data_IF_676696248150
#
_entry.id   IF_676696248150
#
_cell.length_a   1.000
_cell.length_b   1.000
_cell.length_c   1.000
_cell.angle_alpha   90.00
_cell.angle_beta   90.00
_cell.angle_gamma   90.00
#
_symmetry.space_group_name_H-M   'P 1'
#
loop_
_entity.id
_entity.type
_entity.pdbx_description
1 polymer ?
#
# COMPACT_ATOMS: atom_id res chain seq x y z
N UNK A 1 32.95 21.60 16.45
CA UNK A 1 32.32 19.93 15.73
C UNK A 1 33.70 19.83 14.81
N UNK A 2 34.01 18.95 14.86
CA UNK A 2 35.45 17.76 14.39
C UNK A 2 34.21 16.96 13.33
N UNK A 3 35.17 16.72 12.09
CA UNK A 3 33.93 15.72 10.91
C UNK A 3 35.11 14.08 11.07
N UNK A 4 34.42 13.21 11.70
CA UNK A 4 35.37 11.72 11.19
C UNK A 4 34.87 11.72 9.54
N UNK A 5 36.23 11.22 8.70
CA UNK A 5 36.20 10.65 7.64
C UNK A 5 36.86 9.90 7.03
N UNK A 6 36.01 8.74 6.49
CA UNK A 6 36.72 7.66 6.39
C UNK A 6 36.13 6.64 4.84
N UNK A 7 37.51 6.56 4.22
CA UNK A 7 37.18 5.64 3.30
C UNK A 7 37.19 3.90 3.30
N UNK A 8 35.50 3.65 3.17
CA UNK A 8 35.36 2.23 3.38
C UNK A 8 35.04 1.38 1.93
N UNK A 9 35.10 0.12 2.39
CA UNK A 9 34.77 -1.02 0.78
C UNK A 9 33.40 -1.23 1.65
N UNK A 10 32.03 -1.60 0.25
CA UNK A 10 31.16 -1.97 0.68
C UNK A 10 31.26 -3.65 0.04
N UNK A 11 30.76 -4.12 1.57
CA UNK A 11 31.01 -5.42 1.45
C UNK A 11 29.82 -6.03 0.28
N UNK A 12 28.92 -4.70 -0.27
CA UNK A 12 27.86 -5.71 -1.28
C UNK A 12 28.19 -5.54 -2.82
N UNK A 13 28.50 -4.70 -2.53
CA UNK A 13 28.89 -4.19 -4.21
C UNK A 13 30.55 -3.80 -4.79
N UNK A 14 31.52 -3.92 -3.58
CA UNK A 14 32.37 -3.85 -3.94
C UNK A 14 33.12 -2.86 -3.88
N UNK A 15 32.48 -1.70 -4.32
CA UNK A 15 32.78 0.03 -4.56
C UNK A 15 33.49 0.80 -3.57
N UNK A 16 34.12 1.48 -3.22
CA UNK A 16 34.61 2.46 -2.36
C UNK A 16 33.64 3.24 -2.02
N UNK A 17 34.07 4.18 -0.75
CA UNK A 17 32.79 5.33 -0.84
C UNK A 17 32.97 5.92 0.53
N UNK A 18 32.96 7.07 0.59
CA UNK A 18 33.53 7.87 1.72
C UNK A 18 32.35 7.79 2.77
N UNK A 19 32.48 7.63 4.42
CA UNK A 19 32.02 7.79 5.20
C UNK A 19 32.05 9.14 6.19
N UNK A 20 31.04 9.73 6.60
CA UNK A 20 31.58 10.86 6.91
C UNK A 20 31.04 11.09 8.29
N UNK A 21 31.12 11.69 9.24
CA UNK A 21 30.29 11.25 10.80
C UNK A 21 30.64 12.62 11.37
N UNK A 22 29.71 13.45 11.88
CA UNK A 22 29.69 15.09 12.43
C UNK A 22 30.25 14.33 14.21
N UNK A 23 31.09 14.87 14.73
CA UNK A 23 31.87 14.71 16.53
C UNK A 23 31.46 15.79 16.96
N UNK A 24 31.74 15.51 18.52
CA UNK A 24 31.71 17.08 19.41
C UNK A 24 33.08 17.54 19.62
N UNK A 25 33.93 16.84 18.98
CA UNK A 25 35.55 17.10 19.17
C UNK A 25 36.63 16.12 18.40
N UNK A 26 37.86 16.82 17.98
CA UNK A 26 38.56 15.39 17.41
C UNK A 26 39.00 14.12 18.09
N UNK A 27 39.15 14.24 19.13
CA UNK A 27 39.28 12.77 19.86
C UNK A 27 38.21 12.06 19.62
N UNK A 28 37.10 12.22 19.85
CA UNK A 28 35.48 11.55 19.20
C UNK A 28 35.62 11.29 18.08
N UNK A 29 36.05 12.03 17.40
CA UNK A 29 36.38 11.84 15.72
C UNK A 29 37.04 10.70 15.65
N UNK A 30 38.51 10.74 16.00
CA UNK A 30 39.68 9.89 15.52
C UNK A 30 38.83 8.26 15.82
N UNK A 31 38.48 8.51 17.69
CA UNK A 31 37.69 7.26 17.56
C UNK A 31 36.48 6.60 17.20
N UNK A 32 35.77 7.80 16.23
CA UNK A 32 34.68 6.65 15.64
C UNK A 32 35.08 6.63 14.58
N UNK A 33 36.38 7.03 13.31
CA UNK A 33 37.12 6.75 12.41
C UNK A 33 37.79 5.30 13.01
N UNK A 34 38.35 4.87 13.99
CA UNK A 34 38.38 3.72 14.00
C UNK A 34 37.35 2.54 13.97
N UNK A 35 36.16 2.83 14.42
CA UNK A 35 35.32 2.23 15.13
C UNK A 35 34.79 2.12 13.77
N UNK A 36 34.28 3.34 12.96
CA UNK A 36 34.02 2.94 11.38
C UNK A 36 34.79 2.05 10.61
N UNK A 37 35.77 1.94 10.37
CA UNK A 37 36.41 1.31 9.68
C UNK A 37 35.92 -0.52 10.01
N UNK A 38 35.66 -1.25 11.26
CA UNK A 38 35.33 -2.16 11.42
C UNK A 38 33.71 -2.06 10.99
N UNK A 39 32.98 -1.52 11.30
CA UNK A 39 31.92 -1.66 11.70
C UNK A 39 30.56 -1.08 10.13
N UNK A 40 31.24 0.10 9.55
CA UNK A 40 30.99 0.49 8.33
C UNK A 40 31.33 0.15 7.38
N UNK A 41 30.20 -1.35 6.27
CA UNK A 41 30.96 -2.09 5.55
C UNK A 41 29.85 -2.40 4.62
N UNK A 42 29.02 -1.42 4.56
CA UNK A 42 27.85 -1.03 3.44
C UNK A 42 27.50 0.05 3.14
N UNK A 43 28.07 0.77 1.88
CA UNK A 43 27.76 1.87 1.05
C UNK A 43 26.16 2.10 1.39
N UNK A 44 25.62 3.62 1.80
CA UNK A 44 24.70 3.76 1.50
C UNK A 44 23.28 3.72 0.60
N UNK A 45 24.03 3.55 -0.87
CA UNK A 45 22.86 3.09 -1.40
C UNK A 45 22.51 1.54 -1.82
N UNK A 46 24.09 0.71 -1.53
CA UNK A 46 23.31 -0.92 -1.16
C UNK A 46 22.66 -0.81 0.52
N UNK A 47 22.84 -0.46 1.51
CA UNK A 47 22.06 -0.01 2.28
C UNK A 47 20.59 0.42 2.37
N UNK A 48 20.41 1.59 1.08
CA UNK A 48 19.07 2.22 1.26
C UNK A 48 18.26 0.69 -0.13
N UNK A 49 18.94 -0.01 -0.77
CA UNK A 49 18.40 -1.08 -1.22
C UNK A 49 17.89 -2.08 -0.71
N UNK A 50 18.74 -2.88 0.26
CA UNK A 50 18.69 -3.62 1.13
C UNK A 50 17.19 -3.08 2.15
N UNK A 51 17.12 -2.41 2.55
CA UNK A 51 16.15 -1.56 3.37
C UNK A 51 15.01 -1.31 2.42
N UNK A 52 14.97 -1.05 1.00
CA UNK A 52 13.38 -1.25 -0.02
C UNK A 52 13.37 -2.32 -0.17
N UNK A 53 14.15 -3.33 -0.32
CA UNK A 53 13.93 -5.28 -0.48
C UNK A 53 13.62 -5.42 0.76
N UNK A 54 13.76 -5.18 1.70
CA UNK A 54 13.06 -5.79 3.12
C UNK A 54 12.17 -5.14 3.19
N UNK A 55 10.93 -3.87 3.23
CA UNK A 55 10.08 -3.05 3.09
C UNK A 55 8.86 -3.97 2.38
N UNK A 56 9.54 -4.08 0.70
CA UNK A 56 9.12 -4.95 -0.35
C UNK A 56 8.73 -6.43 -0.19
N UNK A 57 9.17 -6.92 0.87
CA UNK A 57 8.85 -8.62 1.33
C UNK A 57 7.74 -8.58 2.64
N UNK A 58 8.33 -7.51 2.84
CA UNK A 58 6.98 -7.80 4.32
C UNK A 58 5.68 -7.09 3.78
N UNK A 59 5.57 -6.17 2.52
CA UNK A 59 4.57 -6.09 1.89
C UNK A 59 4.32 -7.04 0.79
N UNK A 60 4.66 -8.03 0.07
CA UNK A 60 4.34 -8.84 -0.47
C UNK A 60 3.92 -9.81 0.12
N UNK A 61 4.38 -10.48 1.73
CA UNK A 61 4.34 -11.08 2.54
C UNK A 61 2.83 -10.83 2.86
N UNK A 62 2.61 -9.52 3.37
CA UNK A 62 1.66 -9.61 4.10
C UNK A 62 0.04 -8.72 2.85
N UNK A 63 -0.26 -8.98 1.58
CA UNK A 63 -0.80 -8.91 0.66
C UNK A 63 -1.15 -10.52 0.48
N UNK A 64 -0.27 -11.28 0.82
CA UNK A 64 0.02 -12.70 0.37
C UNK A 64 -1.02 -13.22 1.69
N UNK A 65 -0.59 -13.01 2.63
CA UNK A 65 -1.48 -13.31 3.82
C UNK A 65 -3.31 -13.11 3.53
N UNK A 66 -3.43 -11.59 3.08
CA UNK A 66 -4.38 -10.86 3.30
C UNK A 66 -5.36 -11.53 2.08
N UNK A 67 -4.72 -10.82 0.96
CA UNK A 67 -5.56 -11.54 -0.51
C UNK A 67 -5.08 -12.82 -0.55
N UNK A 68 -4.42 -13.64 -0.24
CA UNK A 68 -4.22 -14.90 -0.69
C UNK A 68 -3.99 -15.07 -2.02
N UNK A 69 -4.52 -16.14 -2.25
CA UNK A 69 -4.39 -16.91 -4.07
C UNK A 69 -5.62 -16.83 -4.62
N UNK A 70 -6.78 -16.41 -3.30
CA UNK A 70 -8.39 -17.15 -4.21
C UNK A 70 -8.70 -15.06 -4.35
N UNK A 71 -7.98 -14.17 -4.24
CA UNK A 71 -7.92 -12.91 -4.40
C UNK A 71 -6.66 -12.15 -4.71
N UNK A 72 -6.50 -12.49 -6.17
CA UNK A 72 -4.90 -12.31 -6.22
C UNK A 72 -5.18 -10.76 -6.74
N UNK A 73 -4.23 -9.82 -6.63
CA UNK A 73 -4.29 -8.24 -7.54
C UNK A 73 -4.24 -8.55 -8.77
N UNK A 74 -5.43 -7.32 -9.05
CA UNK A 74 -5.17 -7.46 -11.23
C UNK A 74 -3.71 -6.92 -11.32
N UNK A 75 -3.05 -7.11 -12.51
CA UNK A 75 -2.03 -6.94 -12.74
C UNK A 75 -2.15 -5.70 -13.35
N UNK A 76 -1.73 -4.63 -13.13
CA UNK A 76 -1.83 -3.26 -13.40
C UNK A 76 -1.29 -3.49 -15.17
N UNK A 77 -2.20 -2.69 -15.81
CA UNK A 77 -2.35 -2.17 -17.09
C UNK A 77 -2.39 -0.61 -17.74
N UNK A 78 -1.50 0.30 -18.36
CA UNK A 78 -1.45 1.42 -18.95
C UNK A 78 -0.73 1.69 -20.37
N UNK A 79 -0.75 3.12 -20.47
CA UNK A 79 -0.27 3.62 -21.59
C UNK A 79 1.22 3.48 -21.91
N UNK A 80 2.07 3.66 -20.82
CA UNK A 80 3.52 3.22 -20.33
C UNK A 80 3.92 2.79 -19.56
N UNK A 81 5.65 2.19 -18.99
CA UNK A 81 5.56 1.37 -18.35
C UNK A 81 5.88 2.43 -16.75
N UNK A 82 6.42 3.87 -17.26
CA UNK A 82 6.11 4.73 -16.04
C UNK A 82 4.55 5.20 -15.39
N UNK A 83 3.68 5.29 -15.97
CA UNK A 83 2.01 5.10 -15.52
C UNK A 83 2.09 4.09 -14.55
N UNK A 84 2.26 2.43 -15.46
CA UNK A 84 1.96 1.46 -14.79
C UNK A 84 3.03 1.54 -13.74
N UNK A 85 4.01 1.41 -13.37
CA UNK A 85 5.21 1.77 -12.55
C UNK A 85 4.34 2.89 -10.94
N UNK A 86 3.76 3.91 -11.76
CA UNK A 86 3.61 4.96 -10.86
C UNK A 86 1.68 4.11 -9.92
N UNK A 87 1.04 3.73 -10.70
CA UNK A 87 0.01 3.25 -10.13
C UNK A 87 0.37 2.05 -9.10
N UNK A 88 1.10 1.27 -9.73
CA UNK A 88 1.50 0.42 -8.64
C UNK A 88 2.53 1.03 -7.45
N UNK A 89 2.94 2.04 -7.25
CA UNK A 89 3.82 2.65 -6.18
C UNK A 89 2.07 3.06 -5.06
N UNK A 90 1.59 3.83 -6.51
CA UNK A 90 0.14 3.88 -5.28
C UNK A 90 -0.61 2.90 -4.49
N UNK A 91 -0.53 1.92 -5.36
CA UNK A 91 -1.57 0.69 -4.79
C UNK A 91 -0.55 0.41 -3.59
N UNK A 92 0.96 0.22 -4.00
CA UNK A 92 1.75 -0.66 -2.44
C UNK A 92 1.19 0.62 -1.24
N UNK A 93 1.61 1.61 -1.50
CA UNK A 93 1.57 2.79 -0.58
C UNK A 93 0.07 2.89 -0.17
N UNK A 94 -1.35 2.72 -0.52
CA UNK A 94 -2.71 2.70 -0.13
C UNK A 94 -2.52 0.78 1.11
N UNK A 95 -1.99 -0.18 0.37
CA UNK A 95 -2.51 -0.88 1.11
C UNK A 95 -0.85 -1.06 2.65
N UNK A 96 0.16 -0.66 2.32
CA UNK A 96 1.20 -0.21 3.47
C UNK A 96 0.96 0.68 4.76
N UNK A 97 -0.32 1.68 4.26
CA UNK A 97 -0.15 2.96 4.79
C UNK A 97 -1.39 2.70 5.19
N UNK A 98 -2.52 3.01 4.71
CA UNK A 98 -3.91 3.29 4.83
C UNK A 98 -4.75 1.76 5.27
N UNK A 99 -4.05 0.51 4.36
CA UNK A 99 -5.11 -0.76 5.41
C UNK A 99 -4.25 -1.26 6.11
N UNK A 100 -3.09 -1.35 6.21
CA UNK A 100 -2.30 -2.15 7.55
C UNK A 100 -2.35 -0.89 8.67
N UNK A 101 -2.30 0.15 8.37
CA UNK A 101 -2.26 1.21 9.57
C UNK A 101 -3.65 1.30 10.12
N UNK A 102 -4.47 0.99 9.39
CA UNK A 102 -6.26 1.46 9.82
C UNK A 102 -6.62 -0.11 10.53
N UNK A 103 -5.62 -1.41 10.65
CA UNK A 103 -6.14 -2.40 10.79
C UNK A 103 -7.33 -3.19 10.47
N UNK A 104 -7.28 -2.69 8.94
CA UNK A 104 -8.82 -3.10 8.10
C UNK A 104 -8.38 -4.84 7.74
N UNK A 105 -9.31 -5.71 8.25
CA UNK A 105 -9.06 -7.10 8.00
C UNK A 105 -10.02 -7.57 6.33
N UNK A 106 -8.94 -7.09 5.43
CA UNK A 106 -9.14 -7.56 3.96
C UNK A 106 -10.17 -8.91 4.13
N UNK A 107 -10.26 -9.71 4.75
CA UNK A 107 -10.79 -11.17 4.62
C UNK A 107 -12.38 -10.55 4.74
N UNK A 108 -12.47 -9.71 6.15
CA UNK A 108 -13.77 -9.31 6.05
C UNK A 108 -14.35 -8.99 4.85
N UNK A 109 -13.89 -7.60 4.74
CA UNK A 109 -14.31 -7.21 3.05
C UNK A 109 -14.33 -8.58 1.79
N UNK A 110 -13.73 -9.42 1.40
CA UNK A 110 -14.20 -10.22 0.60
C UNK A 110 -15.33 -11.27 0.91
N UNK A 111 -15.23 -11.59 2.47
CA UNK A 111 -16.29 -12.34 2.73
C UNK A 111 -17.78 -11.95 2.72
N UNK A 112 -18.22 -10.55 2.61
CA UNK A 112 -19.26 -9.72 2.31
C UNK A 112 -19.31 -8.84 0.64
N UNK A 113 -18.39 -8.60 0.13
CA UNK A 113 -18.40 -7.93 -1.14
C UNK A 113 -18.98 -8.85 -2.40
N UNK A 114 -19.17 -10.33 -2.09
CA UNK A 114 -20.01 -10.97 -3.37
C UNK A 114 -21.27 -11.06 -2.91
N UNK A 115 -21.94 -10.99 -1.22
CA UNK A 115 -23.04 -11.18 -0.51
C UNK A 115 -23.66 -9.49 -1.04
N UNK A 116 -23.25 -8.67 -1.07
CA UNK A 116 -23.56 -7.66 -1.18
C UNK A 116 -23.35 -6.81 -2.46
N UNK A 117 -23.67 -7.47 -3.52
CA UNK A 117 -24.24 -7.12 -4.64
C UNK A 117 -25.96 -7.31 -5.09
N UNK A 118 -26.31 -6.63 -6.17
CA UNK A 118 -28.27 -6.40 -6.58
C UNK A 118 -28.65 -7.98 -6.69
N UNK A 119 -28.06 -8.59 -6.93
CA UNK A 119 -28.15 -9.79 -7.33
C UNK A 119 -28.29 -10.79 -6.62
N UNK A 120 -27.62 -10.65 -5.68
CA UNK A 120 -27.41 -11.36 -4.71
C UNK A 120 -28.35 -10.84 -3.13
N UNK A 121 -29.02 -10.12 -3.31
CA UNK A 121 -29.79 -9.20 -2.12
C UNK A 121 -30.94 -10.21 -2.30
N UNK A 122 -31.28 -10.36 -0.48
CA UNK A 122 -32.55 -10.95 -0.28
C UNK A 122 -33.75 -9.78 -1.16
N UNK A 123 -34.72 -10.47 -1.15
CA UNK A 123 -36.13 -10.28 -1.52
C UNK A 123 -36.34 -8.43 -0.53
N UNK A 124 -36.69 -9.18 0.64
CA UNK A 124 -36.40 -7.90 1.81
C UNK A 124 -35.41 -6.85 1.19
N UNK A 125 -34.33 -6.86 1.08
CA UNK A 125 -32.93 -5.90 0.81
C UNK A 125 -33.38 -5.04 -0.34
N UNK A 126 -33.95 -5.98 -1.14
CA UNK A 126 -34.48 -4.99 -2.89
C UNK A 126 -35.00 -4.47 -2.83
N UNK A 127 -36.64 -4.99 -1.97
CA UNK A 127 -37.56 -4.15 -1.88
C UNK A 127 -37.47 -2.71 -0.84
N UNK A 128 -36.12 -2.54 0.02
CA UNK A 128 -36.18 -1.46 0.88
C UNK A 128 -34.99 -0.73 0.19
N UNK A 129 -34.36 -1.07 -1.09
CA UNK A 129 -33.43 -0.65 -2.07
C UNK A 129 -34.27 0.56 -3.06
N UNK A 130 -34.92 -0.33 -3.42
CA UNK A 130 -36.18 0.30 -4.58
C UNK A 130 -36.84 1.29 -3.85
N UNK A 131 -37.48 1.46 -2.52
CA UNK A 131 -38.32 2.16 -1.93
C UNK A 131 -36.95 3.42 -1.38
N UNK A 132 -36.10 3.27 -0.84
CA UNK A 132 -34.96 4.10 -0.63
C UNK A 132 -34.72 5.18 -2.59
N UNK A 133 -34.36 4.36 -3.41
CA UNK A 133 -34.16 5.07 -4.74
C UNK A 133 -35.21 5.41 -5.53
N UNK A 134 -36.56 5.07 -5.07
CA UNK A 134 -38.03 6.20 -5.49
C UNK A 134 -37.24 7.14 -4.74
N UNK A 135 -37.48 7.12 -3.25
CA UNK A 135 -37.23 8.72 -2.56
C UNK A 135 -36.36 9.83 -3.08
N UNK A 136 -35.16 8.87 -4.02
CA UNK A 136 -34.17 9.58 -4.19
C UNK A 136 -34.14 10.18 -5.67
N UNK A 137 -35.28 9.36 -6.13
CA UNK A 137 -35.50 10.05 -7.57
C UNK A 137 -34.58 8.73 -8.50
N UNK A 138 -33.86 7.67 -7.98
CA UNK A 138 -32.88 7.27 -8.97
C UNK A 138 -33.13 5.46 -9.07
N UNK A 139 -32.87 5.52 -9.99
CA UNK A 139 -32.91 4.00 -10.36
C UNK A 139 -32.31 3.11 -9.33
N UNK A 140 -32.95 2.10 -9.07
CA UNK A 140 -32.36 1.00 -7.94
C UNK A 140 -30.65 0.39 -7.94
N UNK A 141 -30.12 0.69 -9.54
CA UNK A 141 -29.37 0.10 -10.08
C UNK A 141 -28.05 1.16 -9.68
N UNK A 142 -28.66 2.71 -9.97
CA UNK A 142 -27.96 4.18 -9.94
C UNK A 142 -28.02 4.06 -8.35
N UNK A 143 -28.83 3.87 -7.25
CA UNK A 143 -28.96 3.74 -6.16
C UNK A 143 -28.00 3.21 -5.55
N UNK A 144 -27.89 2.13 -5.99
CA UNK A 144 -27.25 0.93 -5.27
C UNK A 144 -25.80 0.76 -5.41
N UNK A 145 -25.42 1.38 -6.58
CA UNK A 145 -23.99 1.80 -6.84
C UNK A 145 -23.33 3.18 -5.88
N UNK A 146 -23.96 4.07 -5.91
CA UNK A 146 -24.20 5.16 -5.00
C UNK A 146 -23.94 4.31 -3.61
N UNK A 147 -24.65 3.60 -3.11
CA UNK A 147 -24.84 3.48 -1.39
C UNK A 147 -23.63 2.25 -1.21
N UNK A 148 -23.62 1.16 -2.54
CA UNK A 148 -22.67 0.20 -1.95
C UNK A 148 -21.57 0.22 -1.47
N UNK A 149 -20.51 1.22 -1.46
CA UNK A 149 -19.35 0.76 -0.35
C UNK A 149 -20.00 1.32 1.31
N UNK A 150 -20.92 2.42 1.14
CA UNK A 150 -21.42 2.50 2.70
C UNK A 150 -22.13 1.34 3.09
N UNK A 151 -22.34 0.44 2.58
CA UNK A 151 -23.38 -1.28 2.79
C UNK A 151 -22.27 -2.22 3.13
N UNK A 152 -21.45 -2.01 2.47
CA UNK A 152 -19.94 -2.82 2.29
C UNK A 152 -19.47 -2.98 3.69
N UNK A 153 -18.80 -1.20 3.40
CA UNK A 153 -18.33 -0.66 5.09
C UNK A 153 -18.69 -1.41 6.30
N UNK A 154 -20.13 -0.81 6.30
CA UNK A 154 -21.16 -1.43 7.73
C UNK A 154 -21.26 -3.02 7.85
N UNK A 155 -21.07 -3.96 6.77
CA UNK A 155 -21.64 -4.98 6.77
C UNK A 155 -20.35 -5.84 7.24
N UNK A 156 -19.26 -5.50 6.86
CA UNK A 156 -17.68 -6.16 6.93
C UNK A 156 -17.19 -5.29 8.39
N UNK A 157 -17.81 -3.95 8.49
CA UNK A 157 -17.97 -3.86 9.78
C UNK A 157 -16.16 -2.50 9.45
N UNK A 158 -15.82 -2.25 8.57
CA UNK A 158 -15.02 -1.24 7.98
C UNK A 158 -15.23 -0.02 8.46
N UNK A 159 -14.95 0.67 9.71
CA UNK A 159 -14.96 2.05 9.77
C UNK A 159 -14.98 3.36 8.73
N UNK A 160 -14.37 3.18 7.67
CA UNK A 160 -14.13 4.40 7.06
C UNK A 160 -14.30 3.52 5.56
N UNK A 161 -15.74 4.82 4.94
CA UNK A 161 -16.56 4.00 3.60
C UNK A 161 -15.17 4.45 2.11
N UNK A 162 -14.61 5.87 2.36
CA UNK A 162 -13.38 5.95 1.82
C UNK A 162 -12.49 5.00 1.69
N UNK A 163 -11.91 4.37 2.99
CA UNK A 163 -11.38 3.30 2.36
C UNK A 163 -11.77 2.13 1.95
N UNK A 164 -12.88 1.86 1.54
CA UNK A 164 -13.84 0.57 1.02
C UNK A 164 -13.92 0.74 -0.43
N UNK A 165 -14.06 2.38 -0.81
CA UNK A 165 -14.34 2.57 -2.65
C UNK A 165 -13.06 2.50 -3.09
N UNK A 166 -11.92 2.79 -2.11
CA UNK A 166 -10.35 2.34 -2.84
C UNK A 166 -9.72 1.00 -2.61
N UNK A 167 -10.19 0.31 -2.07
CA UNK A 167 -10.47 -1.57 -2.09
C UNK A 167 -10.93 -1.78 -2.86
N UNK A 168 -12.11 -1.21 -2.94
CA UNK A 168 -13.53 -2.01 -4.14
C UNK A 168 -12.39 -2.10 -5.75
N UNK A 169 -12.22 -0.77 -5.58
CA UNK A 169 -10.71 -0.17 -6.71
C UNK A 169 -9.92 -1.28 -6.91
N UNK A 170 -8.86 -1.19 -6.12
CA UNK A 170 -7.59 -1.89 -6.84
C UNK A 170 -7.46 -3.83 -6.60
N UNK A 171 -8.93 -3.72 -5.95
CA UNK A 171 -9.47 -5.75 -6.08
C UNK A 171 -9.88 -5.70 -7.46
N UNK A 172 -10.25 -4.87 -8.73
CA UNK A 172 -11.38 -4.76 -9.54
C UNK A 172 -10.32 -4.10 -10.45
N UNK A 173 -10.15 -2.88 -10.12
CA UNK A 173 -9.30 -2.23 -11.33
C UNK A 173 -7.90 -2.27 -11.87
N UNK A 174 -7.75 -2.54 -13.74
CA UNK A 174 -6.23 -3.03 -13.91
C UNK A 174 -6.06 -1.83 -14.43
N UNK A 175 -6.61 -0.53 -14.77
CA UNK A 175 -6.31 0.57 -14.98
C UNK A 175 -5.17 1.23 -14.16
N UNK A 176 -4.31 1.68 -15.03
CA UNK A 176 -3.16 2.35 -14.00
C UNK A 176 -4.06 4.05 -13.91
N UNK A 177 -4.63 4.43 -15.12
CA UNK A 177 -5.08 5.50 -14.92
C UNK A 177 -5.69 5.96 -14.41
N UNK A 178 -7.21 4.78 -13.97
CA UNK A 178 -7.87 4.95 -13.10
C UNK A 178 -7.52 4.63 -11.47
N UNK A 179 -6.35 4.00 -11.46
CA UNK A 179 -5.63 3.83 -10.02
C UNK A 179 -5.28 5.46 -9.78
N UNK A 180 -4.36 5.84 -10.25
CA UNK A 180 -4.17 7.00 -9.70
C UNK A 180 -4.94 8.01 -10.09
N UNK A 181 -5.69 8.36 -10.56
CA UNK A 181 -7.14 9.13 -10.25
C UNK A 181 -7.74 8.98 -8.91
N UNK A 182 -8.01 7.74 -8.65
CA UNK A 182 -8.56 7.15 -7.40
C UNK A 182 -7.69 6.82 -6.08
N UNK A 183 -6.28 7.25 -6.18
CA UNK A 183 -5.14 6.87 -5.05
C UNK A 183 -4.46 8.12 -4.96
N UNK A 184 -4.76 9.13 -5.62
CA UNK A 184 -3.44 10.44 -5.42
C UNK A 184 -4.78 11.39 -4.62
#
# INVERSE_FOLDING_TARGET
>A
MAKAKITCKCEICGGTFEHVHTCTNSSAAASYEEWAAEHVTVCPSCYAAAKKAEAKAKLDAYIAAEFGTEHPLPKITGVSEKQISYAEALRDEFISRDLAGCHVKLARFFAVEDKVRLENMSEEGRAAAEKQAEAEGLSVEAWFKKNRPAIVARTSKIRFVDIVKKLELIVNESNASKIIDALR
#
